data_IF_493189625034
#
_entry.id   IF_493189625034
#
_cell.length_a   1.000
_cell.length_b   1.000
_cell.length_c   1.000
_cell.angle_alpha   90.00
_cell.angle_beta   90.00
_cell.angle_gamma   90.00
#
_symmetry.space_group_name_H-M   'P 1'
#
loop_
_entity.id
_entity.type
_entity.pdbx_description
1 polymer ?
#
# COMPACT_ATOMS: atom_id res chain seq x y z
N UNK A 1 -19.25 -6.20 -3.96
CA UNK A 1 -20.21 -6.80 -3.43
C UNK A 1 -20.40 -8.01 -4.04
N UNK A 2 -20.41 -9.27 -3.98
CA UNK A 2 -20.77 -10.64 -4.87
C UNK A 2 -21.28 -11.54 -4.05
N UNK A 3 -22.88 -11.28 -4.47
CA UNK A 3 -23.19 -12.95 -4.05
C UNK A 3 -23.66 -14.12 -4.69
N UNK A 4 -24.06 -15.01 -4.23
CA UNK A 4 -25.00 -16.26 -5.35
C UNK A 4 -26.36 -16.24 -5.19
N UNK A 5 -26.88 -15.48 -4.61
CA UNK A 5 -28.48 -15.54 -4.30
C UNK A 5 -28.32 -14.41 -5.15
N UNK A 6 -28.11 -13.65 -6.16
CA UNK A 6 -28.75 -12.66 -6.62
C UNK A 6 -29.45 -13.24 -7.93
N UNK A 7 -30.69 -12.63 -8.68
CA UNK A 7 -31.25 -12.85 -9.19
C UNK A 7 -31.00 -13.22 -11.08
N UNK A 8 -29.99 -12.09 -11.24
CA UNK A 8 -29.29 -12.53 -12.14
C UNK A 8 -28.76 -14.03 -12.62
N UNK A 9 -28.43 -14.43 -11.07
CA UNK A 9 -27.58 -15.69 -11.20
C UNK A 9 -28.12 -16.79 -10.89
N UNK A 10 -29.39 -16.44 -11.32
CA UNK A 10 -30.22 -17.81 -10.56
C UNK A 10 -30.63 -18.85 -12.06
N UNK A 11 -29.94 -20.27 -11.59
CA UNK A 11 -29.51 -20.83 -12.65
C UNK A 11 -30.81 -21.51 -13.02
N UNK A 12 -32.18 -21.84 -12.50
CA UNK A 12 -33.15 -22.55 -12.76
C UNK A 12 -32.95 -22.31 -14.42
N UNK A 13 -33.10 -21.50 -14.97
CA UNK A 13 -33.51 -21.71 -16.85
C UNK A 13 -32.63 -22.57 -17.37
N UNK A 14 -31.17 -22.07 -16.96
CA UNK A 14 -30.20 -22.50 -17.64
C UNK A 14 -29.90 -24.14 -17.16
N UNK A 15 -30.63 -24.48 -15.91
CA UNK A 15 -30.60 -26.11 -15.99
C UNK A 15 -31.77 -26.94 -16.20
N UNK A 16 -32.71 -26.15 -16.65
CA UNK A 16 -33.80 -26.74 -17.42
C UNK A 16 -33.84 -26.86 -18.91
N UNK A 17 -33.25 -25.75 -19.37
CA UNK A 17 -33.26 -25.46 -21.00
C UNK A 17 -32.15 -26.62 -21.86
N UNK A 18 -30.82 -26.64 -20.57
CA UNK A 18 -29.82 -27.10 -21.53
C UNK A 18 -29.46 -28.26 -20.61
N UNK A 19 -30.44 -29.16 -20.02
CA UNK A 19 -30.32 -30.21 -19.18
C UNK A 19 -29.11 -30.37 -18.37
N UNK A 20 -28.59 -29.55 -17.38
CA UNK A 20 -27.64 -29.42 -16.82
C UNK A 20 -27.62 -29.60 -15.16
N UNK A 21 -26.57 -29.55 -14.98
CA UNK A 21 -26.95 -29.40 -12.82
C UNK A 21 -25.49 -27.94 -12.94
N UNK A 22 -26.92 -26.88 -12.21
CA UNK A 22 -26.02 -25.98 -11.93
C UNK A 22 -26.22 -25.41 -10.33
N UNK A 23 -24.47 -25.14 -10.30
CA UNK A 23 -24.18 -24.88 -8.62
C UNK A 23 -23.48 -23.83 -8.49
N UNK A 24 -24.27 -22.94 -8.18
CA UNK A 24 -23.44 -21.40 -7.22
C UNK A 24 -22.74 -21.46 -6.14
N UNK A 25 -21.73 -20.75 -6.00
CA UNK A 25 -20.89 -21.09 -4.73
C UNK A 25 -20.28 -20.19 -3.98
N UNK A 26 -20.76 -19.77 -2.73
CA UNK A 26 -20.14 -18.41 -1.64
C UNK A 26 -18.59 -18.57 -1.33
N UNK A 27 -17.79 -17.58 -1.28
CA UNK A 27 -16.56 -17.76 -0.89
C UNK A 27 -16.52 -16.22 -0.05
N UNK A 28 -15.35 -16.14 0.56
CA UNK A 28 -14.87 -14.88 1.70
C UNK A 28 -14.53 -13.66 0.33
N UNK A 29 -15.13 -12.77 0.83
CA UNK A 29 -14.62 -11.46 0.44
C UNK A 29 -14.18 -10.66 1.18
N UNK A 30 -12.85 -9.46 0.73
CA UNK A 30 -12.27 -8.49 1.42
C UNK A 30 -11.22 -9.03 2.20
N UNK A 31 -11.17 -8.51 3.27
CA UNK A 31 -10.15 -8.44 4.04
C UNK A 31 -10.31 -10.31 4.55
N UNK A 32 -11.71 -10.18 5.21
CA UNK A 32 -11.99 -11.87 5.72
C UNK A 32 -11.72 -12.85 4.83
N UNK A 33 -11.28 -12.89 3.13
CA UNK A 33 -11.23 -13.70 2.11
C UNK A 33 -9.85 -13.98 2.39
N UNK A 34 -8.85 -12.63 2.32
CA UNK A 34 -7.46 -11.73 1.38
C UNK A 34 -7.01 -11.08 1.98
N UNK A 35 -7.32 -11.34 3.64
CA UNK A 35 -6.44 -10.16 4.47
C UNK A 35 -4.99 -11.20 4.27
N UNK A 36 -3.77 -10.45 4.38
CA UNK A 36 -2.11 -11.31 4.27
C UNK A 36 -1.38 -10.57 5.58
N UNK A 37 -1.33 -11.61 6.81
CA UNK A 37 -0.59 -11.21 7.95
C UNK A 37 -0.19 -12.95 8.30
N UNK A 38 0.84 -13.07 7.96
CA UNK A 38 1.14 -14.48 8.01
C UNK A 38 2.19 -14.63 9.44
N UNK A 39 2.15 -15.72 10.30
CA UNK A 39 1.34 -16.97 9.68
C UNK A 39 -0.37 -17.14 10.33
N UNK A 40 -0.62 -15.77 11.20
CA UNK A 40 -2.20 -16.11 11.41
C UNK A 40 -3.60 -15.47 10.08
N UNK A 41 -2.67 -14.72 9.44
CA UNK A 41 -3.95 -15.01 7.96
C UNK A 41 -3.01 -14.98 6.81
N UNK A 42 -2.97 -16.28 6.51
CA UNK A 42 -2.44 -16.51 5.08
C UNK A 42 -2.28 -16.26 4.00
N UNK A 43 -3.60 -15.12 4.01
CA UNK A 43 -3.85 -14.68 2.33
C UNK A 43 -4.98 -15.99 1.91
N UNK A 44 -5.85 -15.72 0.73
CA UNK A 44 -6.45 -16.71 -0.18
C UNK A 44 -7.07 -17.37 0.40
N UNK A 45 -7.73 -17.12 1.73
CA UNK A 45 -8.76 -17.87 2.45
C UNK A 45 -10.06 -18.06 1.50
N UNK A 46 -10.73 -17.45 0.73
CA UNK A 46 -11.84 -16.83 -0.43
C UNK A 46 -11.06 -17.89 -1.61
N UNK A 47 -9.85 -17.79 -2.13
CA UNK A 47 -9.78 -19.21 -2.97
C UNK A 47 -9.68 -20.33 -2.56
N UNK A 48 -9.48 -20.60 -1.39
CA UNK A 48 -9.76 -21.79 -0.54
C UNK A 48 -10.96 -22.54 -0.58
N UNK A 49 -11.98 -21.43 0.07
CA UNK A 49 -13.18 -21.51 -0.01
C UNK A 49 -13.89 -22.29 -1.41
N UNK A 50 -13.77 -21.56 -2.41
CA UNK A 50 -14.09 -22.26 -3.59
C UNK A 50 -13.37 -23.29 -3.85
N UNK A 51 -12.15 -23.89 -3.59
CA UNK A 51 -11.78 -25.13 -3.65
C UNK A 51 -12.09 -25.93 -2.67
N UNK A 52 -12.43 -25.84 -2.02
CA UNK A 52 -13.15 -26.46 -0.70
C UNK A 52 -14.45 -27.14 -1.34
N UNK A 53 -15.56 -25.89 -1.73
CA UNK A 53 -16.75 -25.80 -2.97
C UNK A 53 -16.50 -26.68 -4.18
N UNK A 54 -15.33 -26.83 -4.84
CA UNK A 54 -14.92 -27.91 -5.81
C UNK A 54 -14.79 -29.04 -5.48
N UNK A 55 -14.14 -29.32 -4.15
CA UNK A 55 -13.85 -30.64 -3.32
C UNK A 55 -15.38 -31.73 -3.43
N UNK A 56 -16.68 -30.71 -2.68
CA UNK A 56 -17.87 -31.10 -2.25
C UNK A 56 -18.22 -31.49 -3.47
N UNK A 57 -18.41 -30.80 -4.40
CA UNK A 57 -19.56 -30.68 -5.68
C UNK A 57 -18.31 -32.15 -6.09
N UNK A 58 -17.21 -32.23 -6.55
CA UNK A 58 -16.44 -33.60 -7.10
C UNK A 58 -17.18 -34.87 -6.48
N UNK A 59 -17.19 -35.01 -5.12
CA UNK A 59 -17.23 -35.74 -4.20
C UNK A 59 -19.18 -36.24 -3.91
N UNK A 60 -19.97 -35.25 -4.32
CA UNK A 60 -21.34 -35.05 -3.87
C UNK A 60 -22.21 -34.80 -5.17
N UNK A 61 -21.61 -34.78 -6.64
CA UNK A 61 -22.24 -34.33 -7.58
C UNK A 61 -23.19 -35.07 -7.76
N UNK A 62 -22.71 -36.50 -7.90
CA UNK A 62 -23.31 -37.74 -8.24
C UNK A 62 -24.43 -38.22 -7.85
N UNK A 63 -24.87 -37.57 -6.08
CA UNK A 63 -26.18 -37.43 -5.42
C UNK A 63 -27.00 -36.92 -5.97
N UNK A 64 -26.82 -35.97 -7.09
CA UNK A 64 -27.68 -35.06 -7.51
C UNK A 64 -28.08 -35.21 -9.18
N UNK A 65 -27.37 -36.41 -9.74
CA UNK A 65 -27.57 -37.15 -10.72
C UNK A 65 -26.45 -36.27 -11.95
N UNK A 66 -25.48 -35.71 -10.98
CA UNK A 66 -24.66 -35.11 -11.80
C UNK A 66 -23.36 -36.10 -11.91
N UNK A 67 -22.14 -35.86 -12.65
CA UNK A 67 -21.27 -36.65 -13.21
C UNK A 67 -20.11 -35.59 -13.28
N UNK A 68 -19.19 -36.51 -12.08
CA UNK A 68 -18.16 -35.13 -11.21
C UNK A 68 -17.12 -35.51 -12.36
N UNK A 69 -16.45 -36.17 -13.09
CA UNK A 69 -16.06 -36.20 -14.24
C UNK A 69 -15.92 -35.23 -15.36
N UNK A 70 -17.29 -34.88 -15.03
CA UNK A 70 -17.53 -33.49 -16.20
C UNK A 70 -17.72 -32.17 -15.61
N UNK A 71 -17.72 -31.75 -14.62
CA UNK A 71 -17.40 -30.66 -14.17
C UNK A 71 -17.02 -29.26 -14.63
N UNK A 72 -17.54 -28.35 -14.96
CA UNK A 72 -17.17 -27.05 -15.64
C UNK A 72 -17.12 -26.20 -14.80
N UNK A 73 -16.39 -25.34 -14.88
CA UNK A 73 -16.21 -23.93 -13.88
C UNK A 73 -15.91 -22.98 -14.36
N UNK A 74 -17.27 -21.89 -14.24
CA UNK A 74 -17.58 -20.46 -15.12
C UNK A 74 -17.27 -19.59 -14.16
N UNK A 75 -16.84 -18.05 -14.46
CA UNK A 75 -16.65 -17.21 -13.61
C UNK A 75 -16.62 -15.62 -14.35
N UNK A 76 -17.55 -14.51 -14.32
CA UNK A 76 -17.36 -13.52 -14.68
C UNK A 76 -16.15 -12.43 -13.49
N UNK A 77 -15.86 -11.81 -14.16
CA UNK A 77 -14.83 -10.52 -13.10
C UNK A 77 -13.99 -11.07 -12.45
N UNK A 78 -13.88 -11.24 -11.10
CA UNK A 78 -12.89 -11.94 -10.38
C UNK A 78 -13.24 -13.12 -10.38
N UNK A 79 -14.54 -13.66 -10.41
CA UNK A 79 -14.89 -15.02 -11.08
C UNK A 79 -14.03 -15.33 -11.85
N UNK A 80 -14.02 -14.76 -12.91
CA UNK A 80 -13.34 -15.23 -14.06
C UNK A 80 -11.47 -15.80 -13.77
N UNK A 81 -10.89 -13.90 -13.43
CA UNK A 81 -9.91 -14.46 -12.54
C UNK A 81 -9.62 -15.53 -11.75
N UNK A 82 -10.77 -16.17 -10.54
CA UNK A 82 -10.92 -16.97 -9.88
C UNK A 82 -10.52 -18.28 -10.38
N UNK A 83 -11.52 -18.47 -11.87
CA UNK A 83 -11.42 -19.57 -12.69
C UNK A 83 -9.80 -20.10 -13.21
N UNK A 84 -9.34 -18.72 -13.59
CA UNK A 84 -8.11 -18.82 -14.24
C UNK A 84 -7.64 -19.48 -12.79
N UNK A 85 -6.97 -18.58 -11.56
CA UNK A 85 -6.10 -19.53 -11.02
C UNK A 85 -6.48 -20.87 -10.15
N UNK A 86 -7.62 -21.08 -10.39
CA UNK A 86 -7.89 -22.58 -10.41
C UNK A 86 -7.12 -23.06 -11.64
N UNK A 87 -7.20 -22.81 -12.67
CA UNK A 87 -6.01 -23.76 -13.44
C UNK A 87 -4.59 -23.50 -13.42
N UNK A 88 -4.35 -22.80 -12.52
CA UNK A 88 -2.89 -22.45 -12.17
C UNK A 88 -2.43 -23.51 -11.05
N UNK A 89 -3.66 -23.24 -9.87
CA UNK A 89 -3.21 -24.22 -8.52
C UNK A 89 -3.52 -25.75 -8.77
N UNK A 90 -2.60 -26.46 -8.84
CA UNK A 90 -2.27 -28.06 -8.77
C UNK A 90 -2.80 -28.36 -7.69
N UNK A 91 -3.28 -28.14 -6.83
CA UNK A 91 -4.67 -28.58 -5.54
C UNK A 91 -5.89 -28.49 -6.29
N UNK A 92 -6.38 -27.56 -7.40
CA UNK A 92 -7.43 -27.73 -8.18
C UNK A 92 -7.45 -28.46 -9.54
N UNK A 93 -6.58 -28.79 -10.31
CA UNK A 93 -6.56 -29.15 -11.57
C UNK A 93 -7.71 -30.62 -11.69
N UNK A 94 -7.17 -31.35 -10.44
CA UNK A 94 -8.40 -32.76 -10.56
C UNK A 94 -9.43 -32.34 -9.94
N UNK A 95 -10.09 -31.05 -9.44
CA UNK A 95 -11.68 -30.42 -8.99
C UNK A 95 -12.32 -30.53 -10.77
N UNK A 96 -11.84 -30.45 -12.00
CA UNK A 96 -12.72 -29.84 -12.80
C UNK A 96 -12.35 -30.42 -14.28
N UNK A 97 -13.01 -30.51 -15.07
CA UNK A 97 -12.96 -30.80 -16.42
C UNK A 97 -12.85 -30.11 -17.50
N UNK A 98 -13.41 -28.79 -17.37
CA UNK A 98 -13.20 -27.64 -18.06
C UNK A 98 -13.20 -26.15 -17.70
N UNK A 99 -12.99 -25.49 -17.81
CA UNK A 99 -12.93 -23.76 -17.47
C UNK A 99 -14.11 -23.00 -18.56
N UNK A 100 -14.33 -21.80 -18.51
CA UNK A 100 -15.29 -20.84 -18.96
C UNK A 100 -14.58 -19.55 -18.38
N UNK A 101 -13.71 -19.11 -19.02
CA UNK A 101 -13.58 -17.59 -18.15
C UNK A 101 -14.24 -15.65 -19.06
N UNK A 102 -15.00 -15.48 -18.22
CA UNK A 102 -15.86 -14.40 -18.69
C UNK A 102 -15.10 -12.91 -18.26
N UNK A 103 -14.64 -12.20 -18.83
CA UNK A 103 -13.93 -10.63 -18.63
C UNK A 103 -13.12 -10.85 -17.70
N UNK A 104 -11.81 -11.88 -17.03
CA UNK A 104 -11.34 -11.46 -15.70
C UNK A 104 -10.19 -12.26 -16.64
N UNK A 105 -8.71 -12.41 -15.60
CA UNK A 105 -7.76 -13.05 -15.93
C UNK A 105 -6.51 -12.85 -14.71
N UNK A 106 -5.99 -14.16 -14.64
CA UNK A 106 -4.78 -13.99 -13.41
C UNK A 106 -3.65 -13.15 -12.98
N UNK A 107 -3.48 -12.67 -14.67
CA UNK A 107 -2.29 -11.78 -15.09
C UNK A 107 -3.00 -10.08 -14.74
N UNK A 108 -4.45 -9.91 -14.56
CA UNK A 108 -5.16 -8.78 -14.47
C UNK A 108 -4.25 -7.71 -13.19
N UNK A 109 -3.76 -6.34 -14.17
CA UNK A 109 -3.25 -5.64 -12.31
C UNK A 109 -4.30 -5.44 -10.97
N UNK A 110 -5.16 -6.05 -11.26
CA UNK A 110 -6.06 -5.85 -9.93
C UNK A 110 -6.62 -7.36 -9.43
N UNK A 111 -6.59 -7.92 -10.15
CA UNK A 111 -7.05 -10.03 -9.47
C UNK A 111 -5.20 -10.39 -8.37
N UNK A 112 -4.04 -9.68 -8.48
CA UNK A 112 -3.28 -10.47 -7.58
C UNK A 112 -2.71 -9.09 -7.25
N UNK A 113 -1.83 -9.44 -6.15
CA UNK A 113 -0.55 -8.94 -5.16
C UNK A 113 0.38 -9.44 -4.55
N UNK A 114 1.33 -8.61 -4.94
CA UNK A 114 3.22 -9.26 -4.03
C UNK A 114 2.36 -9.68 -2.72
N UNK A 115 3.06 -10.69 -1.99
CA UNK A 115 3.43 -10.60 -0.44
C UNK A 115 3.61 -9.47 0.22
N UNK A 116 4.56 -8.39 -0.23
CA UNK A 116 4.66 -7.15 0.25
C UNK A 116 3.63 -6.42 0.30
N UNK A 117 3.35 -6.12 -1.19
CA UNK A 117 2.21 -4.91 -0.75
C UNK A 117 0.66 -5.82 -0.56
N UNK A 118 0.46 -6.74 -0.46
CA UNK A 118 -0.73 -7.33 0.78
C UNK A 118 -0.06 -7.33 1.85
N UNK A 119 0.64 -7.29 2.21
CA UNK A 119 0.92 -7.47 3.81
C UNK A 119 0.94 -5.76 4.31
N UNK A 120 1.36 -4.85 3.47
CA UNK A 120 1.38 -3.40 3.33
C UNK A 120 -0.41 -3.03 3.57
N UNK A 121 -0.83 -3.24 2.91
CA UNK A 121 -2.61 -3.05 2.62
C UNK A 121 -3.01 -3.32 3.84
N UNK A 122 -2.78 -4.91 4.41
CA UNK A 122 -2.84 -5.62 5.63
C UNK A 122 -2.82 -4.86 6.48
N UNK A 123 -1.80 -4.19 6.82
CA UNK A 123 -1.08 -3.63 7.86
C UNK A 123 -1.81 -1.74 8.43
N UNK A 124 -2.31 -1.36 7.16
CA UNK A 124 -3.16 -0.09 6.39
C UNK A 124 -4.51 -0.17 6.75
N UNK A 125 -5.04 -1.37 6.52
CA UNK A 125 -6.33 -1.83 7.24
C UNK A 125 -6.11 -1.78 8.42
N UNK A 126 -5.31 -2.87 9.32
CA UNK A 126 -5.19 -3.19 10.67
C UNK A 126 -4.91 -1.87 10.88
N UNK A 127 -4.24 -0.58 10.93
CA UNK A 127 -4.22 0.97 11.18
C UNK A 127 -5.97 1.34 11.38
N UNK A 128 -6.13 1.65 10.27
CA UNK A 128 -7.79 2.01 9.94
C UNK A 128 -8.38 1.42 10.85
N UNK A 129 -8.80 0.20 11.07
CA UNK A 129 -9.45 -0.39 12.48
C UNK A 129 -8.71 -0.31 13.93
N UNK A 130 -7.76 0.64 13.98
CA UNK A 130 -7.43 1.05 15.66
C UNK A 130 -6.67 -0.49 15.72
N UNK A 131 -6.39 -1.31 15.15
CA UNK A 131 -5.48 -2.88 15.55
C UNK A 131 -3.86 -2.84 15.38
N UNK A 132 -3.35 -1.31 15.82
CA UNK A 132 -2.18 -1.74 15.06
C UNK A 132 -1.18 -1.20 16.67
N UNK A 133 -0.25 -1.83 17.56
CA UNK A 133 0.47 -1.78 17.87
C UNK A 133 1.50 -0.75 17.63
N UNK A 134 1.96 0.01 16.77
CA UNK A 134 2.48 1.14 16.28
C UNK A 134 1.42 2.23 16.08
N UNK A 135 1.53 2.64 17.14
CA UNK A 135 0.38 4.46 17.48
C UNK A 135 0.84 5.52 16.81
N UNK A 136 1.84 6.21 16.15
CA UNK A 136 2.41 6.84 15.04
C UNK A 136 1.00 6.80 14.29
N UNK A 137 0.70 8.01 13.92
CA UNK A 137 -0.26 8.14 13.00
C UNK A 137 0.50 7.65 11.16
N UNK A 138 1.81 7.65 11.09
CA UNK A 138 2.49 7.24 10.91
C UNK A 138 3.34 6.67 10.66
N UNK A 139 3.46 5.44 9.58
CA UNK A 139 4.81 4.37 9.83
C UNK A 139 5.89 4.76 10.08
N UNK A 140 6.62 4.10 10.68
CA UNK A 140 8.25 4.54 11.31
C UNK A 140 9.12 4.50 9.51
N UNK A 141 8.51 3.86 8.96
CA UNK A 141 9.45 4.57 7.51
C UNK A 141 9.28 5.39 6.58
N UNK A 142 8.11 5.96 6.96
CA UNK A 142 7.96 7.38 6.31
C UNK A 142 9.25 8.73 7.44
N UNK A 143 9.73 8.24 8.59
CA UNK A 143 10.64 8.75 9.63
C UNK A 143 9.92 10.90 9.59
N UNK A 144 10.57 11.49 10.11
CA UNK A 144 9.73 13.04 9.20
C UNK A 144 9.45 13.38 8.81
N UNK A 145 8.36 13.18 8.45
CA UNK A 145 6.90 13.69 7.18
C UNK A 145 6.67 15.32 7.61
N UNK A 146 5.89 15.50 6.38
CA UNK A 146 5.45 16.99 6.46
C UNK A 146 4.61 17.10 7.56
N UNK A 147 4.97 18.42 8.04
CA UNK A 147 4.30 18.69 9.54
C UNK A 147 4.48 17.81 10.80
N UNK A 148 5.18 17.34 10.55
CA UNK A 148 5.25 16.24 12.05
C UNK A 148 6.12 17.56 13.00
N UNK A 149 6.57 19.07 12.50
CA UNK A 149 7.16 19.96 13.09
C UNK A 149 6.25 20.70 13.80
N UNK A 150 5.32 20.87 13.12
CA UNK A 150 3.95 21.46 13.83
C UNK A 150 3.85 21.90 15.23
N UNK A 151 3.69 20.67 15.84
CA UNK A 151 3.13 20.15 17.02
C UNK A 151 4.31 20.48 18.22
N UNK A 152 5.41 20.70 17.91
CA UNK A 152 6.38 21.48 18.49
C UNK A 152 7.05 23.13 18.41
N UNK A 153 6.74 23.47 17.01
CA UNK A 153 6.28 24.79 16.82
C UNK A 153 4.98 25.61 17.57
N UNK A 154 4.03 25.14 17.56
CA UNK A 154 2.87 25.49 18.79
C UNK A 154 3.18 24.78 20.13
N UNK A 155 3.72 24.13 21.02
CA UNK A 155 4.06 23.77 21.89
C UNK A 155 2.59 22.49 22.49
N UNK A 156 1.70 22.33 21.10
CA UNK A 156 0.43 20.84 21.09
C UNK A 156 1.25 20.00 21.44
N UNK A 157 2.40 18.88 21.73
CA UNK A 157 3.08 17.89 21.58
C UNK A 157 1.54 16.92 22.20
N UNK A 158 1.41 17.01 23.68
CA UNK A 158 0.14 16.93 24.30
C UNK A 158 -0.83 16.64 23.73
N UNK A 159 -1.36 17.41 23.23
CA UNK A 159 -2.87 17.37 21.95
C UNK A 159 -2.45 16.72 21.03
N UNK A 160 -1.73 16.27 20.50
CA UNK A 160 -1.42 15.00 19.43
C UNK A 160 -0.95 13.68 19.50
N UNK A 161 -0.94 13.37 20.87
CA UNK A 161 -0.64 12.54 21.62
C UNK A 161 -1.94 11.55 22.16
N UNK A 162 -2.09 10.59 22.10
CA UNK A 162 -2.59 9.64 22.78
C UNK A 162 -2.95 9.79 23.95
N UNK A 163 -4.07 9.82 24.63
CA UNK A 163 -4.64 10.44 26.35
C UNK A 163 -3.54 9.76 27.35
N UNK A 164 -3.34 8.41 26.35
CA UNK A 164 -2.23 7.22 27.50
C UNK A 164 -0.53 7.56 27.43
N UNK A 165 -0.31 8.47 26.38
CA UNK A 165 1.25 9.03 25.98
C UNK A 165 1.62 10.42 26.61
N UNK A 166 3.13 10.25 26.89
CA UNK A 166 3.43 11.58 26.98
C UNK A 166 4.45 11.34 26.42
N UNK A 167 5.01 13.18 25.15
CA UNK A 167 6.30 13.04 25.17
C UNK A 167 7.28 13.09 26.18
N UNK A 168 8.81 12.68 25.84
CA UNK A 168 9.94 12.50 25.95
C UNK A 168 10.20 13.94 26.44
N UNK A 169 11.56 14.08 27.72
CA UNK A 169 11.75 15.26 27.87
C UNK A 169 12.66 15.98 26.97
N UNK A 170 12.96 14.91 26.40
CA UNK A 170 13.83 15.86 24.81
C UNK A 170 13.11 16.00 24.08
N UNK A 171 12.06 15.68 23.77
CA UNK A 171 11.02 16.13 23.14
C UNK A 171 10.62 17.31 23.29
N UNK A 172 10.53 17.63 24.70
CA UNK A 172 9.77 18.82 25.70
C UNK A 172 10.65 19.92 25.63
N UNK A 173 11.91 19.88 25.53
CA UNK A 173 13.37 20.80 25.20
C UNK A 173 13.71 21.07 24.33
N UNK A 174 12.98 20.23 22.98
CA UNK A 174 12.98 20.42 21.32
C UNK A 174 11.65 21.30 21.28
N UNK A 175 10.71 21.01 21.48
CA UNK A 175 9.49 22.13 21.32
C UNK A 175 9.33 23.46 22.26
N UNK A 176 10.50 23.29 23.30
CA UNK A 176 10.59 24.83 23.56
C UNK A 176 11.55 25.53 23.06
N UNK A 177 12.51 25.00 22.89
CA UNK A 177 13.81 25.48 21.88
C UNK A 177 13.13 25.88 20.35
N UNK A 178 12.24 24.83 19.86
CA UNK A 178 11.48 25.70 18.39
C UNK A 178 10.52 27.20 19.01
N UNK A 179 9.78 26.91 19.94
CA UNK A 179 9.25 28.08 20.20
C UNK A 179 9.82 29.08 20.34
N UNK A 180 11.29 29.22 21.08
CA UNK A 180 11.77 30.07 21.69
C UNK A 180 12.29 30.72 20.08
N UNK A 181 13.03 29.72 19.21
CA UNK A 181 13.81 30.38 17.88
C UNK A 181 12.97 31.24 17.12
N UNK A 182 11.11 30.64 17.01
CA UNK A 182 10.41 31.29 16.11
C UNK A 182 9.99 32.34 16.90
N UNK A 183 9.35 32.81 18.20
CA UNK A 183 9.54 33.80 18.61
C UNK A 183 10.03 35.29 18.48
N UNK A 184 11.24 34.30 18.86
CA UNK A 184 12.95 35.40 19.05
C UNK A 184 13.10 35.76 17.61
N UNK A 185 12.86 35.04 16.70
CA UNK A 185 12.90 35.71 14.84
C UNK A 185 12.09 36.66 14.68
N UNK A 186 10.61 35.93 14.73
CA UNK A 186 9.50 37.26 15.17
C UNK A 186 9.62 38.20 15.32
N UNK A 187 10.40 38.64 16.69
CA UNK A 187 10.37 39.46 17.34
C UNK A 187 11.72 40.26 17.10
N UNK A 188 13.22 39.86 16.35
CA UNK A 188 14.56 40.57 16.29
C UNK A 188 14.94 40.37 14.77
N UNK A 189 13.86 39.47 14.07
CA UNK A 189 15.11 39.00 13.05
C UNK A 189 15.61 38.31 13.17
N UNK A 190 16.64 37.53 14.42
CA UNK A 190 17.56 36.69 14.74
C UNK A 190 16.91 35.49 15.63
N UNK A 191 17.18 34.28 15.10
CA UNK A 191 16.20 33.07 15.88
C UNK A 191 17.27 32.68 17.43
N UNK A 192 18.48 33.16 16.95
CA UNK A 192 19.57 32.84 18.14
C UNK A 192 18.89 34.27 19.79
N UNK A 193 18.68 35.06 19.13
CA UNK A 193 18.06 35.65 19.95
C UNK A 193 19.57 37.19 20.74
N UNK A 194 19.41 37.73 22.01
CA UNK A 194 20.22 38.66 22.08
C UNK A 194 21.59 38.08 22.70
N UNK A 195 21.68 37.21 23.53
CA UNK A 195 22.87 36.35 24.10
C UNK A 195 22.99 35.21 23.64
N UNK A 196 24.51 35.16 22.99
CA UNK A 196 24.75 33.73 22.20
C UNK A 196 24.86 32.83 23.24
N UNK A 197 24.19 31.69 23.09
CA UNK A 197 24.60 30.77 23.29
C UNK A 197 25.28 29.49 22.86
N UNK A 198 25.90 28.29 23.26
CA UNK A 198 26.28 27.39 22.71
C UNK A 198 25.83 27.06 21.23
N UNK A 199 24.41 27.08 21.03
CA UNK A 199 23.38 25.98 20.06
C UNK A 199 23.41 27.22 18.87
N UNK A 200 24.78 28.36 18.37
CA UNK A 200 23.99 29.27 17.78
C UNK A 200 23.66 28.89 16.18
N UNK A 201 22.17 29.47 15.75
CA UNK A 201 21.66 28.89 14.42
C UNK A 201 22.63 29.89 13.51
N UNK A 202 23.11 29.57 12.81
CA UNK A 202 24.27 30.13 11.41
C UNK A 202 23.52 31.15 10.75
N UNK A 203 23.48 32.22 10.42
CA UNK A 203 22.85 32.97 8.86
C UNK A 203 23.39 31.93 7.95
N UNK A 204 21.99 31.59 7.23
CA UNK A 204 22.28 31.09 5.88
C UNK A 204 23.32 32.09 4.64
N UNK A 205 23.78 31.64 4.03
CA UNK A 205 25.20 32.20 3.22
C UNK A 205 25.03 30.99 2.08
N UNK A 206 24.97 31.80 0.85
CA UNK A 206 24.48 31.35 -0.42
C UNK A 206 25.93 30.09 -0.85
N UNK A 207 27.05 30.65 -0.02
CA UNK A 207 28.55 29.81 -0.12
C UNK A 207 28.61 29.01 0.38
N UNK A 208 28.23 28.87 1.80
CA UNK A 208 28.87 27.94 2.57
C UNK A 208 27.11 27.40 3.15
N UNK A 209 26.49 27.34 2.07
CA UNK A 209 24.58 26.45 2.62
C UNK A 209 24.49 26.20 4.24
N UNK A 210 24.83 27.48 4.91
CA UNK A 210 24.81 26.65 6.36
C UNK A 210 23.22 26.80 6.82
N UNK A 211 23.20 25.75 7.43
CA UNK A 211 21.48 25.21 8.00
C UNK A 211 21.77 25.06 9.40
N UNK A 212 20.58 25.02 10.17
CA UNK A 212 20.51 24.72 11.47
C UNK A 212 19.54 23.09 11.32
N UNK A 213 20.39 22.15 11.89
CA UNK A 213 19.08 20.85 12.30
C UNK A 213 18.64 20.85 13.78
N UNK A 214 16.96 21.06 13.45
CA UNK A 214 16.25 20.85 14.63
C UNK A 214 16.31 19.08 15.08
N UNK A 215 16.76 18.93 15.84
CA UNK A 215 16.23 17.25 16.45
C UNK A 215 16.48 17.61 18.02
N UNK A 216 16.40 16.17 18.54
CA UNK A 216 16.98 15.74 20.27
C UNK A 216 18.17 15.61 20.60
N UNK A 217 19.23 15.76 19.63
CA UNK A 217 20.48 15.37 19.52
C UNK A 217 21.07 16.62 19.52
N UNK A 218 22.64 17.02 20.20
CA UNK A 218 23.76 18.48 20.16
C UNK A 218 23.85 18.19 18.25
N UNK A 219 24.16 19.69 18.13
CA UNK A 219 24.46 20.23 16.64
C UNK A 219 24.87 19.26 15.58
N UNK A 220 25.19 18.28 14.75
CA UNK A 220 25.41 17.58 13.72
C UNK A 220 25.59 18.64 11.75
N UNK A 221 26.72 18.60 11.59
CA UNK A 221 26.66 19.83 10.41
C UNK A 221 26.70 18.51 9.42
N UNK A 222 25.40 18.09 8.71
CA UNK A 222 25.13 17.15 6.99
C UNK A 222 25.69 17.98 5.86
N UNK A 223 26.54 17.24 4.93
CA UNK A 223 26.98 17.73 3.96
C UNK A 223 25.58 17.33 2.66
N UNK A 224 25.53 18.29 1.67
CA UNK A 224 24.20 17.98 0.70
C UNK A 224 25.02 17.44 -0.60
N UNK A 225 25.06 15.71 0.15
CA UNK A 225 26.25 15.03 -1.27
C UNK A 225 24.71 14.65 -2.41
N UNK A 226 24.06 14.70 -1.88
CA UNK A 226 22.13 14.50 -3.02
C UNK A 226 22.36 15.17 -3.87
N UNK A 227 22.18 16.65 -3.59
CA UNK A 227 21.75 17.83 -4.62
C UNK A 227 22.64 17.92 -5.82
N UNK A 228 23.66 17.71 -5.01
CA UNK A 228 24.94 17.77 -6.36
C UNK A 228 24.77 17.04 -7.73
N UNK A 229 23.99 15.64 -7.28
CA UNK A 229 24.07 14.62 -8.21
C UNK A 229 22.76 15.24 -8.86
N UNK A 230 22.16 15.44 -8.63
CA UNK A 230 20.45 16.26 -9.30
C UNK A 230 20.92 17.18 -10.13
N UNK A 231 21.42 18.35 -9.50
CA UNK A 231 21.77 19.49 -10.18
C UNK A 231 22.36 19.42 -11.70
N UNK A 232 23.78 18.36 -11.49
CA UNK A 232 24.56 17.99 -12.96
C UNK A 232 23.74 16.97 -13.86
N UNK A 233 22.71 16.27 -13.39
CA UNK A 233 22.12 15.27 -14.40
C UNK A 233 21.01 16.48 -15.07
N UNK A 234 20.25 16.96 -14.19
CA UNK A 234 19.18 18.00 -14.82
C UNK A 234 19.92 19.11 -15.76
N UNK A 235 20.82 19.67 -15.65
CA UNK A 235 21.75 20.72 -16.33
C UNK A 235 22.02 20.35 -17.19
N UNK A 236 22.17 18.61 -17.62
CA UNK A 236 22.14 18.10 -18.80
C UNK A 236 21.41 18.14 -19.93
N UNK A 237 19.53 18.47 -19.28
CA UNK A 237 18.66 18.13 -20.17
C UNK A 237 18.15 18.89 -21.03
N UNK A 238 18.76 20.01 -20.70
CA UNK A 238 18.27 21.06 -21.19
C UNK A 238 19.34 21.67 -22.37
N UNK A 239 20.29 21.03 -22.68
CA UNK A 239 20.92 21.43 -24.22
C UNK A 239 20.06 20.83 -25.41
N UNK A 240 19.70 21.73 -25.95
CA UNK A 240 19.27 21.66 -27.26
C UNK A 240 20.43 20.55 -28.55
N UNK A 241 19.25 19.03 -28.41
CA UNK A 241 19.43 18.31 -29.24
C UNK A 241 19.67 18.68 -30.95
N UNK A 242 21.22 19.36 -31.01
CA UNK A 242 21.47 19.15 -32.84
C UNK A 242 21.20 18.36 -33.63
N UNK A 243 20.22 17.92 -33.65
CA UNK A 243 19.82 16.88 -35.00
C UNK A 243 21.14 17.31 -36.14
N UNK A 244 22.06 16.06 -36.38
CA UNK A 244 22.49 16.14 -37.77
C UNK A 244 21.76 15.59 -38.55
N UNK A 245 21.55 16.91 -39.60
CA UNK A 245 20.96 16.23 -41.14
C UNK A 245 21.40 15.18 -41.81
N UNK A 246 21.11 13.98 -42.61
CA UNK A 246 22.39 13.51 -43.36
C UNK A 246 21.96 14.26 -44.61
N UNK A 247 22.86 14.88 -44.77
CA UNK A 247 23.71 15.23 -46.19
C UNK A 247 23.78 14.12 -47.66
N UNK A 248 22.56 13.85 -48.17
CA UNK A 248 23.07 12.80 -49.35
C UNK A 248 23.54 14.00 -50.33
N UNK A 249 25.13 13.70 -50.15
CA UNK A 249 25.50 14.17 -51.82
C UNK A 249 25.62 13.67 -53.14
N UNK A 250 24.74 14.56 -54.06
CA UNK A 250 24.88 14.25 -55.60
C UNK A 250 26.46 14.28 -56.11
N UNK A 251 26.64 13.20 -56.41
CA UNK A 251 27.88 12.86 -57.46
C UNK A 251 27.65 11.40 -57.95
#
# INVERSE_FOLDING_TARGET
MGSSSLDLFNGASLAATENVIVVSTNYRLGALGFLYLPPAAPGNLGLWDQQLALKWIKENAAAFGGDPSRVTIFGQSAGGSSVNFHLLASKSQDLFAQAVIQSGAANAFWSWRSPEEAKQLSLEFAHLLGCSKDRSVWPEWIGATHGAEIPYVFGTLESVLPVNQTFTEAEARLSHKMMQYWAEFARTGNPAGLVATEDEWPLYNATEQNFFLLNTEPFQQRANEHCDFLKSHFSKADEPHTSKDDSVSSN
#
